data_IF_766224388411
#
_entry.id   IF_766224388411
#
_cell.length_a   1.000
_cell.length_b   1.000
_cell.length_c   1.000
_cell.angle_alpha   90.00
_cell.angle_beta   90.00
_cell.angle_gamma   90.00
#
_symmetry.space_group_name_H-M   'P 1'
#
loop_
_entity.id
_entity.type
_entity.pdbx_description
1 polymer ?
#
# COMPACT_ATOMS: atom_id res chain seq x y z
N UNK A 1 46.06 1.48 29.04
CA UNK A 1 44.49 1.66 29.09
C UNK A 1 44.21 2.18 27.46
N UNK A 2 43.96 1.26 26.33
CA UNK A 2 43.73 1.60 25.74
C UNK A 2 43.23 -0.09 24.33
N UNK A 3 42.67 -0.46 25.11
CA UNK A 3 42.13 -1.91 23.71
C UNK A 3 40.94 -0.64 22.86
N UNK A 4 41.35 -1.13 21.74
CA UNK A 4 40.60 -0.03 20.96
C UNK A 4 39.66 -1.58 19.93
N UNK A 5 39.11 -1.66 21.28
CA UNK A 5 37.67 -2.78 20.20
C UNK A 5 37.83 -2.78 18.83
N UNK A 6 37.97 -3.14 17.93
CA UNK A 6 38.22 -3.25 16.56
C UNK A 6 36.37 -3.52 16.38
N UNK A 7 35.78 -2.24 16.55
CA UNK A 7 34.61 -2.59 15.57
C UNK A 7 34.21 -3.29 14.45
N UNK A 8 33.79 -4.14 14.55
CA UNK A 8 33.64 -4.96 12.93
C UNK A 8 32.61 -4.01 12.36
N UNK A 9 33.41 -3.30 11.14
CA UNK A 9 32.36 -2.13 10.42
C UNK A 9 31.54 -3.04 8.98
N UNK A 10 30.21 -3.66 9.69
CA UNK A 10 29.45 -4.12 8.62
C UNK A 10 29.17 -2.83 7.99
N UNK A 11 29.13 -3.13 6.56
CA UNK A 11 27.92 -2.58 5.67
C UNK A 11 26.39 -2.27 6.16
N UNK A 12 25.95 -0.96 5.93
CA UNK A 12 24.64 -0.06 6.22
C UNK A 12 23.93 -1.73 6.17
N UNK A 13 22.63 -1.66 7.24
CA UNK A 13 21.66 -2.59 7.21
C UNK A 13 22.08 -3.97 7.46
N UNK A 14 23.11 -3.93 7.94
CA UNK A 14 23.47 -5.28 8.08
C UNK A 14 24.60 -5.68 9.61
N UNK A 15 24.24 -6.51 9.92
CA UNK A 15 24.76 -6.85 11.40
C UNK A 15 25.36 -8.28 11.93
N UNK A 16 25.54 -9.01 13.01
CA UNK A 16 26.29 -10.15 13.17
C UNK A 16 27.61 -10.52 12.71
N UNK A 17 27.99 -11.63 13.10
CA UNK A 17 28.94 -12.49 12.20
C UNK A 17 29.31 -12.38 10.97
N UNK A 18 30.81 -12.02 10.20
CA UNK A 18 30.70 -11.73 9.27
C UNK A 18 29.48 -11.13 8.61
N UNK A 19 28.99 -9.80 9.09
CA UNK A 19 28.03 -9.08 8.31
C UNK A 19 26.95 -9.92 7.89
N UNK A 20 26.30 -10.69 8.04
CA UNK A 20 25.52 -12.02 7.28
C UNK A 20 24.24 -11.85 7.60
N UNK A 21 23.90 -10.81 8.86
CA UNK A 21 22.17 -10.80 9.09
C UNK A 21 21.69 -9.07 8.60
N UNK A 22 20.85 -9.26 8.33
CA UNK A 22 20.07 -8.20 7.36
C UNK A 22 19.34 -7.47 8.50
N UNK A 23 19.25 -5.59 8.59
CA UNK A 23 18.21 -4.83 9.32
C UNK A 23 16.81 -4.93 8.54
N UNK A 24 16.32 -5.95 8.57
CA UNK A 24 14.93 -5.90 7.94
C UNK A 24 14.00 -4.86 8.33
N UNK A 25 13.36 -4.45 6.98
CA UNK A 25 12.68 -3.37 7.43
C UNK A 25 12.86 -2.02 8.53
N UNK A 26 13.96 -1.62 8.51
CA UNK A 26 14.91 -0.64 9.40
C UNK A 26 15.10 0.47 8.31
N UNK A 27 14.86 1.57 9.01
CA UNK A 27 15.76 3.02 8.87
C UNK A 27 16.78 3.58 9.16
N UNK A 28 17.10 2.62 10.77
CA UNK A 28 18.13 2.43 10.88
C UNK A 28 18.74 1.20 11.62
N UNK A 29 20.08 0.85 11.91
CA UNK A 29 20.38 -0.65 11.91
C UNK A 29 21.38 -0.16 12.76
N UNK A 30 21.46 -0.64 14.28
CA UNK A 30 22.87 -0.80 15.11
C UNK A 30 23.54 -2.05 14.51
N UNK A 31 25.02 -1.58 14.29
CA UNK A 31 25.87 -3.03 13.48
C UNK A 31 25.97 -4.06 14.88
N UNK A 32 26.06 -3.73 15.81
CA UNK A 32 26.17 -4.67 16.94
C UNK A 32 24.89 -5.32 17.23
N UNK A 33 24.15 -5.27 17.50
CA UNK A 33 22.97 -5.51 17.99
C UNK A 33 21.61 -6.02 17.27
N UNK A 34 21.53 -5.31 15.87
CA UNK A 34 21.15 -5.56 14.69
C UNK A 34 19.55 -4.93 15.20
N UNK A 35 19.31 -3.99 16.49
CA UNK A 35 18.10 -3.03 16.51
C UNK A 35 17.98 -2.28 15.56
N UNK A 36 16.72 -1.62 15.60
CA UNK A 36 16.43 -0.85 15.04
C UNK A 36 15.77 0.57 16.04
N UNK A 37 16.04 1.53 15.80
CA UNK A 37 14.99 2.88 16.54
C UNK A 37 14.21 3.34 15.96
N UNK A 38 13.95 3.27 13.93
CA UNK A 38 12.65 3.44 13.34
C UNK A 38 13.02 2.74 12.60
N UNK A 39 11.53 2.23 11.94
CA UNK A 39 11.31 1.21 11.00
C UNK A 39 10.87 2.65 9.60
N UNK A 40 10.78 1.57 8.33
CA UNK A 40 10.56 2.03 7.36
C UNK A 40 8.65 1.76 7.04
N UNK A 41 8.31 2.79 6.35
CA UNK A 41 6.71 3.01 6.10
C UNK A 41 5.94 1.75 6.29
N UNK A 42 5.37 1.46 6.72
CA UNK A 42 4.38 0.02 6.91
C UNK A 42 5.23 -1.45 7.80
N UNK A 43 5.70 -0.19 8.53
CA UNK A 43 6.62 -1.54 9.65
C UNK A 43 6.30 -0.69 10.99
N UNK A 44 5.57 -1.21 12.06
CA UNK A 44 5.92 -1.01 13.64
C UNK A 44 6.88 -0.99 14.08
N UNK A 45 7.63 -0.29 15.29
CA UNK A 45 8.91 -0.55 15.84
C UNK A 45 8.61 -1.41 16.74
N UNK A 46 8.63 -2.58 17.36
CA UNK A 46 8.43 -2.83 18.06
C UNK A 46 9.90 -3.88 19.24
N UNK A 47 9.68 -3.63 20.71
CA UNK A 47 11.19 -4.01 21.53
C UNK A 47 12.45 -3.83 20.62
N UNK A 48 12.30 -2.60 19.57
CA UNK A 48 13.87 -2.11 19.12
C UNK A 48 14.12 -3.24 17.57
N UNK A 49 12.90 -3.95 17.02
CA UNK A 49 12.83 -4.92 15.79
C UNK A 49 11.64 -3.64 15.01
N UNK A 50 11.72 -4.17 13.66
CA UNK A 50 11.00 -3.69 12.50
C UNK A 50 9.85 -5.22 12.16
N UNK A 51 9.85 -6.14 12.53
CA UNK A 51 9.37 -7.54 12.20
C UNK A 51 7.81 -7.81 11.66
N UNK A 52 7.09 -6.68 12.25
CA UNK A 52 5.77 -6.47 12.80
C UNK A 52 5.27 -5.15 11.74
N UNK A 53 4.51 -5.79 10.39
CA UNK A 53 3.76 -4.81 9.73
C UNK A 53 2.68 -3.86 10.66
N UNK A 54 2.87 -2.51 10.17
CA UNK A 54 1.41 -1.50 10.60
C UNK A 54 0.47 -2.34 10.82
N UNK A 55 -0.62 -2.29 12.44
CA UNK A 55 -1.38 -2.98 12.75
C UNK A 55 -3.20 -2.90 11.65
N UNK A 56 -4.06 -3.02 11.96
CA UNK A 56 -4.96 -2.90 10.90
C UNK A 56 -5.75 -1.40 11.49
N UNK A 57 -6.08 -1.39 10.01
CA UNK A 57 -6.75 0.42 10.34
C UNK A 57 -5.45 1.69 10.00
N UNK A 58 -4.55 1.10 10.43
CA UNK A 58 -3.61 2.40 10.55
C UNK A 58 -2.18 2.02 9.38
N UNK A 59 -1.65 2.95 8.47
CA UNK A 59 -0.70 2.49 7.45
C UNK A 59 0.41 4.07 7.59
N UNK A 60 1.33 3.75 6.84
CA UNK A 60 2.80 5.06 6.94
C UNK A 60 3.63 4.80 7.73
N UNK A 61 4.54 6.04 8.08
CA UNK A 61 5.64 6.17 9.26
C UNK A 61 5.21 5.45 10.56
N UNK A 62 5.98 5.36 11.08
CA UNK A 62 5.52 4.93 12.47
C UNK A 62 3.88 4.71 12.90
N UNK A 63 3.14 3.81 11.63
CA UNK A 63 1.83 3.37 11.78
C UNK A 63 0.61 4.77 11.94
N UNK A 64 1.11 5.94 11.87
CA UNK A 64 0.31 6.89 12.16
C UNK A 64 -0.70 7.81 11.06
N UNK A 65 -0.63 7.32 10.04
CA UNK A 65 -2.11 7.02 8.57
C UNK A 65 -3.20 6.16 9.41
N UNK A 66 -4.62 6.80 8.96
CA UNK A 66 -5.61 6.45 9.56
C UNK A 66 -6.29 5.63 8.34
N UNK A 67 -6.51 4.36 7.87
CA UNK A 67 -6.97 3.47 7.52
C UNK A 67 -8.70 4.43 6.96
N UNK A 68 -9.37 3.77 8.32
CA UNK A 68 -10.65 4.54 8.24
C UNK A 68 -10.80 6.07 7.61
N UNK A 69 -10.55 6.86 8.25
CA UNK A 69 -10.18 7.98 7.62
C UNK A 69 -10.07 8.15 6.12
N UNK A 70 -9.45 7.42 5.49
CA UNK A 70 -8.95 7.88 4.16
C UNK A 70 -9.89 7.10 3.28
N UNK A 71 -10.60 5.43 3.47
CA UNK A 71 -10.96 4.70 2.75
C UNK A 71 -12.19 4.29 3.19
N UNK A 72 -12.60 4.28 4.69
CA UNK A 72 -13.59 4.46 5.07
C UNK A 72 -13.97 2.90 5.53
N UNK A 73 -12.99 2.32 5.07
CA UNK A 73 -12.48 0.16 5.66
C UNK A 73 -10.87 0.92 5.70
N UNK A 74 -10.66 -0.72 6.26
CA UNK A 74 -8.80 -1.11 5.94
C UNK A 74 -8.25 -0.42 4.99
N UNK A 75 -7.01 -0.44 4.83
CA UNK A 75 -6.05 -0.30 3.09
C UNK A 75 -5.79 -1.33 2.87
N UNK A 76 -5.45 -1.40 2.04
CA UNK A 76 -5.27 -2.32 1.20
C UNK A 76 -3.76 -2.83 1.10
N UNK A 77 -2.89 -2.06 1.69
CA UNK A 77 -1.47 -1.99 1.49
C UNK A 77 -1.08 -0.78 3.10
N UNK A 78 -0.30 -1.20 3.86
CA UNK A 78 0.66 -0.51 5.04
C UNK A 78 1.69 0.37 4.90
N UNK A 79 2.03 0.93 3.64
CA UNK A 79 3.00 1.56 3.25
C UNK A 79 2.00 2.96 2.81
N UNK A 80 1.48 2.63 1.85
CA UNK A 80 0.93 4.38 1.72
C UNK A 80 -0.70 4.19 1.98
N UNK A 81 -1.01 3.25 2.45
CA UNK A 81 -2.51 3.30 2.82
C UNK A 81 -3.66 3.28 1.59
N UNK A 82 -3.18 2.64 0.55
CA UNK A 82 -4.55 2.83 -0.79
C UNK A 82 -5.76 1.89 -0.17
N UNK A 83 -6.53 2.47 -0.58
CA UNK A 83 -7.98 2.23 -1.02
C UNK A 83 -8.54 1.21 -1.86
N UNK A 84 -9.40 0.42 -1.45
CA UNK A 84 -10.04 -0.41 -2.62
C UNK A 84 -10.41 0.74 -3.75
N UNK A 85 -10.36 0.39 -4.84
CA UNK A 85 -11.26 1.33 -6.05
C UNK A 85 -12.34 1.78 -5.89
N UNK A 86 -13.05 1.02 -5.02
CA UNK A 86 -14.70 0.91 -4.72
C UNK A 86 -15.07 1.66 -3.46
N UNK A 87 -13.89 2.09 -2.56
CA UNK A 87 -14.72 3.17 -1.53
C UNK A 87 -15.09 4.18 -1.69
N UNK A 88 -16.89 4.00 -1.75
CA UNK A 88 -17.73 4.91 -1.74
C UNK A 88 -17.75 6.61 -2.46
N UNK A 89 -16.80 6.94 -2.14
CA UNK A 89 -16.11 8.08 -2.93
C UNK A 89 -16.47 8.53 -4.38
N UNK A 90 -16.12 7.27 -4.77
CA UNK A 90 -16.06 7.61 -6.48
C UNK A 90 -17.46 7.60 -7.32
N UNK A 91 -18.32 7.09 -6.55
CA UNK A 91 -19.45 6.80 -7.05
C UNK A 91 -19.96 8.27 -7.73
N UNK A 92 -19.75 9.46 -6.90
CA UNK A 92 -19.40 10.79 -7.42
C UNK A 92 -18.60 11.44 -8.52
N UNK A 93 -17.40 10.63 -8.33
CA UNK A 93 -16.68 11.01 -9.99
C UNK A 93 -16.28 10.17 -11.01
N UNK A 94 -17.18 8.71 -11.02
CA UNK A 94 -17.03 8.35 -12.10
C UNK A 94 -17.42 9.54 -13.78
N UNK A 95 -17.06 9.93 -14.49
CA UNK A 95 -17.96 10.25 -15.54
C UNK A 95 -19.06 9.14 -16.12
N UNK A 96 -20.20 9.38 -15.57
CA UNK A 96 -20.87 8.49 -16.38
C UNK A 96 -21.63 9.18 -17.63
N UNK A 97 -20.91 9.00 -18.51
CA UNK A 97 -20.52 9.04 -20.07
C UNK A 97 -20.69 7.80 -20.53
N UNK A 98 -21.61 7.11 -21.15
CA UNK A 98 -22.73 7.25 -21.78
C UNK A 98 -23.99 6.76 -21.72
N UNK A 99 -25.49 6.74 -21.87
CA UNK A 99 -26.68 6.59 -22.13
C UNK A 99 -26.43 5.40 -22.82
N UNK A 100 -26.15 4.46 -22.80
CA UNK A 100 -26.98 3.42 -23.85
C UNK A 100 -28.50 4.04 -24.18
N UNK A 101 -28.27 4.77 -24.88
CA UNK A 101 -29.84 4.90 -25.79
C UNK A 101 -30.28 3.95 -25.85
N UNK A 102 -31.62 3.04 -25.74
CA UNK A 102 -31.79 1.90 -26.02
C UNK A 102 -32.91 2.50 -26.85
N UNK A 103 -32.35 2.30 -28.32
CA UNK A 103 -33.28 2.50 -29.51
C UNK A 103 -33.88 1.62 -29.41
N UNK A 104 -35.50 2.14 -28.95
CA UNK A 104 -36.93 1.13 -29.19
C UNK A 104 -37.09 0.84 -30.44
N UNK A 105 -37.28 -0.71 -30.47
CA UNK A 105 -37.46 -0.92 -31.89
C UNK A 105 -38.89 -0.84 -31.98
N UNK A 106 -39.35 -0.07 -32.35
CA UNK A 106 -40.70 0.77 -32.76
C UNK A 106 -40.75 1.51 -33.56
N UNK A 107 -40.45 1.30 -34.92
CA UNK A 107 -40.86 1.55 -35.99
C UNK A 107 -39.92 0.34 -37.11
N UNK A 108 -40.59 -0.62 -37.26
CA UNK A 108 -40.64 -1.54 -38.33
C UNK A 108 -42.02 -1.38 -38.97
N UNK A 109 -42.23 -0.46 -39.36
CA UNK A 109 -43.68 0.00 -40.33
C UNK A 109 -43.98 -1.23 -41.32
N UNK A 110 -44.34 -2.28 -41.37
CA UNK A 110 -44.23 -3.42 -41.79
C UNK A 110 -45.15 -3.05 -43.26
N UNK A 111 -45.56 -1.96 -43.77
CA UNK A 111 -46.43 -1.59 -45.20
C UNK A 111 -45.03 -0.63 -45.05
N UNK A 112 -44.49 -1.09 -46.79
CA UNK A 112 -44.20 -0.04 -47.58
C UNK A 112 -43.22 -0.73 -48.48
N UNK A 113 -43.21 -1.75 -48.93
CA UNK A 113 -42.49 -2.55 -50.30
C UNK A 113 -43.21 -2.47 -51.41
N UNK A 114 -43.06 -1.60 -51.92
CA UNK A 114 -43.46 -1.86 -53.48
C UNK A 114 -43.10 -2.97 -53.92
N UNK A 115 -43.53 -4.10 -54.59
CA UNK A 115 -43.67 -5.53 -54.93
C UNK A 115 -43.14 -4.90 -56.56
N UNK A 116 -42.19 -4.77 -57.22
CA UNK A 116 -41.73 -4.83 -58.57
C UNK A 116 -41.47 -6.61 -58.96
N UNK A 117 -42.56 -6.73 -59.89
CA UNK A 117 -42.43 -7.64 -60.66
C UNK A 117 -43.83 -7.91 -61.31
#
# INVERSE_FOLDING_TARGET
>A
MSESTDQQECPPMTFGPNCSISCANCKNCDKETGTCSQCSSGFQLEQNHCDKECPDMTFGENCSGNCYSKCGEDCLDRIYGSCSRLSISTLQDLPAKKEVKNIRLDTLNKSDVPLLA
#
